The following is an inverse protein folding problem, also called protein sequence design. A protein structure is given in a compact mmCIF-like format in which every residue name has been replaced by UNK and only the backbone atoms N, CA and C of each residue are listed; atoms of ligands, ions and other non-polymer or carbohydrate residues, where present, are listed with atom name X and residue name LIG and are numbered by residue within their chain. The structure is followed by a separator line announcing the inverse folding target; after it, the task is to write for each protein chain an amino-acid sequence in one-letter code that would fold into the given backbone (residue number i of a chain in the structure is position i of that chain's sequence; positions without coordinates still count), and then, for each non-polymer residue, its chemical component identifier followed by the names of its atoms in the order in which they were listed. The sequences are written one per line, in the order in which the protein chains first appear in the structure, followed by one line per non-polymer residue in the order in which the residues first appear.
data_IF_172031721774
#
_entry.id   IF_172031721774
#
_cell.length_a   1.000
_cell.length_b   1.000
_cell.length_c   1.000
_cell.angle_alpha   90.00
_cell.angle_beta   90.00
_cell.angle_gamma   90.00
#
_symmetry.space_group_name_H-M   'P 1'
#
loop_
_entity.id
_entity.type
_entity.pdbx_description
1 polymer ?
#
# COMPACT_ATOMS: atom_id res chain seq x y z
N UNK A 1 -3.63 6.86 -11.32
CA UNK A 1 -4.77 7.31 -10.57
C UNK A 1 -4.51 6.53 -9.36
N UNK A 2 -4.88 8.08 -8.11
CA UNK A 2 -4.29 7.44 -7.05
C UNK A 2 -5.18 7.37 -5.90
N UNK A 3 -4.74 6.47 -4.80
CA UNK A 3 -5.85 5.88 -3.63
C UNK A 3 -6.79 7.21 -2.99
N UNK A 4 -5.84 8.24 -3.06
CA UNK A 4 -6.69 9.51 -2.53
C UNK A 4 -7.67 10.07 -3.49
N UNK A 5 -7.21 9.97 -4.45
CA UNK A 5 -8.92 10.37 -5.50
C UNK A 5 -9.96 9.41 -5.29
N UNK A 6 -9.59 8.24 -5.31
CA UNK A 6 -10.54 7.54 -5.13
C UNK A 6 -11.40 7.64 -4.34
N UNK A 7 -11.61 8.23 -2.82
CA UNK A 7 -12.45 8.57 -1.50
C UNK A 7 -13.08 9.75 -2.19
N UNK A 8 -12.03 10.67 -2.38
CA UNK A 8 -13.28 12.16 -2.87
C UNK A 8 -14.23 12.02 -4.03
N UNK A 9 -14.26 10.78 -5.17
CA UNK A 9 -15.45 10.61 -5.95
C UNK A 9 -15.82 9.85 -5.61
N UNK A 10 -16.28 9.05 -4.41
CA UNK A 10 -17.33 8.34 -4.22
C UNK A 10 -18.91 9.41 -3.79
N UNK A 11 -18.79 10.29 -2.45
CA UNK A 11 -19.68 11.02 -2.55
C UNK A 11 -20.59 11.98 -3.70
N UNK A 12 -19.64 11.79 -4.90
CA UNK A 12 -19.85 13.15 -5.70
C UNK A 12 -21.34 12.00 -6.12
N UNK A 13 -20.62 10.81 -6.65
CA UNK A 13 -21.69 9.87 -6.87
C UNK A 13 -22.75 9.51 -6.09
N UNK A 14 -22.65 9.44 -5.16
CA UNK A 14 -24.11 9.19 -3.93
C UNK A 14 -25.12 10.48 -3.82
N UNK A 15 -24.76 11.70 -4.10
CA UNK A 15 -25.58 12.47 -4.04
C UNK A 15 -26.28 12.36 -5.22
N UNK A 16 -26.25 12.12 -6.46
CA UNK A 16 -27.08 11.78 -7.49
C UNK A 16 -28.39 10.64 -7.29
N UNK A 17 -28.31 10.13 -6.02
CA UNK A 17 -29.37 9.49 -6.17
C UNK A 17 -30.23 9.45 -4.56
N UNK A 18 -29.74 10.16 -3.48
CA UNK A 18 -30.14 10.95 -2.47
C UNK A 18 -29.42 12.03 -2.32
N UNK A 19 -29.98 13.37 -1.81
CA UNK A 19 -29.60 14.57 -1.05
C UNK A 19 -28.84 13.90 0.02
N UNK A 20 -27.81 13.80 0.27
CA UNK A 20 -26.85 13.83 1.17
C UNK A 20 -26.39 15.07 2.09
N UNK A 21 -27.50 15.25 3.08
CA UNK A 21 -26.98 16.50 4.09
C UNK A 21 -26.02 16.75 4.64
N UNK A 22 -25.00 15.67 5.17
CA UNK A 22 -24.06 15.35 6.18
C UNK A 22 -23.55 14.25 5.77
N UNK A 23 -21.96 14.26 5.67
CA UNK A 23 -21.20 12.61 5.14
C UNK A 23 -20.40 13.11 6.32
N UNK A 24 -19.97 11.57 7.61
CA UNK A 24 -18.12 11.71 8.12
C UNK A 24 -17.95 10.25 7.85
N UNK A 25 -16.45 10.45 7.36
CA UNK A 25 -16.06 9.70 6.79
C UNK A 25 -14.48 9.15 7.77
N UNK A 26 -14.10 8.07 8.51
CA UNK A 26 -13.00 8.27 8.86
C UNK A 26 -12.09 7.41 8.31
N UNK A 27 -10.99 7.95 7.67
CA UNK A 27 -10.23 7.03 6.75
C UNK A 27 -8.99 6.51 7.96
N UNK A 28 -8.55 5.44 7.91
CA UNK A 28 -7.70 4.71 8.77
C UNK A 28 -6.80 4.45 7.22
N UNK A 29 -5.73 5.07 7.49
CA UNK A 29 -4.19 4.52 6.91
C UNK A 29 -3.22 3.82 7.73
N UNK A 30 -3.49 2.30 6.85
CA UNK A 30 -2.21 1.29 7.84
C UNK A 30 -1.14 1.15 6.93
N UNK A 31 0.18 1.85 7.42
CA UNK A 31 1.62 2.16 6.71
C UNK A 31 1.85 0.34 7.35
N UNK A 32 1.86 -0.60 6.67
CA UNK A 32 2.37 -1.56 6.92
C UNK A 32 3.74 -1.68 6.48
N UNK A 33 4.54 -1.33 6.06
CA UNK A 33 6.47 -0.67 6.14
C UNK A 33 6.89 -0.34 7.51
N UNK A 34 5.66 0.70 8.15
CA UNK A 34 6.41 1.29 9.04
C UNK A 34 5.92 0.70 10.37
N UNK A 35 4.82 -0.29 10.18
CA UNK A 35 4.06 -1.20 11.06
C UNK A 35 5.48 -2.66 11.69
N UNK A 36 6.03 -3.15 10.46
CA UNK A 36 7.03 -4.30 10.88
C UNK A 36 7.75 -3.30 10.89
N UNK A 37 8.69 -2.07 10.60
CA UNK A 37 10.18 -1.76 10.74
C UNK A 37 9.89 -0.01 11.33
N UNK A 38 9.59 -0.21 12.72
CA UNK A 38 9.25 1.52 12.74
C UNK A 38 10.81 2.87 12.82
N UNK A 39 11.68 2.32 12.72
CA UNK A 39 12.86 3.15 12.31
C UNK A 39 12.92 3.19 11.18
N UNK A 40 12.27 3.08 10.15
CA UNK A 40 12.14 2.95 8.79
C UNK A 40 11.85 4.24 8.37
N UNK A 41 13.12 5.72 7.47
CA UNK A 41 12.47 6.51 7.48
C UNK A 41 13.57 6.89 5.74
N UNK A 42 13.06 7.87 5.20
CA UNK A 42 13.58 8.71 4.19
C UNK A 42 13.30 7.46 2.82
N UNK A 43 14.79 7.34 2.24
CA UNK A 43 14.78 6.57 1.10
C UNK A 43 14.46 4.94 0.89
N UNK A 44 15.14 4.58 2.14
CA UNK A 44 14.52 3.19 2.95
C UNK A 44 12.98 2.77 2.35
N UNK A 45 12.27 3.62 3.31
CA UNK A 45 10.98 3.87 2.98
C UNK A 45 10.17 3.61 1.79
N UNK A 46 10.44 4.51 1.10
CA UNK A 46 10.26 4.48 -0.53
C UNK A 46 10.16 2.99 -1.48
N UNK A 47 12.35 2.73 -0.81
CA UNK A 47 12.20 1.22 -1.79
C UNK A 47 12.19 0.14 -1.25
N UNK A 48 11.72 0.16 -0.29
CA UNK A 48 11.44 -0.95 0.45
C UNK A 48 12.32 -2.07 0.38
N UNK A 49 12.31 -3.16 0.78
CA UNK A 49 13.62 -4.31 1.41
C UNK A 49 14.04 -5.28 -0.37
N UNK A 50 13.70 -5.20 -1.58
CA UNK A 50 13.25 -5.52 -2.74
C UNK A 50 13.90 -4.50 -3.41
N UNK A 51 14.02 -3.32 -3.25
CA UNK A 51 14.73 -2.18 -3.83
C UNK A 51 16.06 -2.72 -4.82
N UNK A 52 16.07 -2.65 -6.40
CA UNK A 52 17.17 -3.22 -7.10
C UNK A 52 17.01 -4.62 -7.17
N UNK A 53 16.42 -5.43 -6.22
CA UNK A 53 16.95 -6.83 -6.71
C UNK A 53 16.32 -7.09 -7.98
N UNK A 54 16.70 -8.24 -8.39
CA UNK A 54 16.58 -9.00 -9.68
C UNK A 54 15.78 -9.63 -9.56
N UNK A 55 14.28 -9.82 -10.27
CA UNK A 55 13.41 -11.09 -10.34
C UNK A 55 14.26 -12.91 -10.05
N UNK A 56 15.24 -12.25 -11.35
CA UNK A 56 16.21 -13.81 -10.99
C UNK A 56 17.31 -13.79 -10.21
N UNK A 57 17.23 -13.18 -8.65
CA UNK A 57 17.81 -13.31 -7.71
C UNK A 57 17.25 -13.56 -6.76
N UNK A 58 15.57 -13.18 -6.60
CA UNK A 58 14.38 -14.16 -6.08
C UNK A 58 14.43 -15.40 -6.03
N UNK A 59 14.03 -15.43 -7.75
CA UNK A 59 13.79 -17.14 -8.49
C UNK A 59 14.78 -17.67 -7.63
N UNK A 60 15.87 -17.88 -7.90
CA UNK A 60 17.56 -18.13 -7.20
C UNK A 60 17.28 -18.74 -5.83
N UNK A 61 17.02 -17.63 -5.16
CA UNK A 61 17.31 -18.08 -3.82
C UNK A 61 15.77 -18.19 -3.40
N UNK A 62 14.46 -18.16 -3.94
CA UNK A 62 13.59 -18.92 -3.39
C UNK A 62 13.86 -20.58 -3.86
N UNK A 63 14.55 -20.82 -4.99
CA UNK A 63 14.53 -22.14 -5.19
C UNK A 63 15.73 -23.08 -4.42
N UNK A 64 16.89 -22.13 -3.99
CA UNK A 64 17.63 -23.12 -2.65
C UNK A 64 16.83 -23.08 -1.69
N UNK A 65 16.35 -22.04 -1.24
CA UNK A 65 15.80 -22.12 0.11
C UNK A 65 14.47 -23.17 -0.30
N UNK A 66 14.13 -23.76 -0.89
CA UNK A 66 13.41 -24.53 -1.19
C UNK A 66 14.12 -26.34 -1.25
N UNK A 67 15.11 -26.19 -1.92
CA UNK A 67 16.45 -27.31 -1.95
C UNK A 67 15.89 -27.76 -0.56
N UNK A 68 16.36 -26.77 0.23
CA UNK A 68 17.22 -27.45 1.67
C UNK A 68 16.06 -27.82 2.70
N UNK A 69 14.68 -27.51 2.80
CA UNK A 69 13.55 -27.96 3.39
C UNK A 69 13.17 -29.51 2.64
#
# INVERSE_FOLDING_TARGET
MSRFTQVRLQPEQLIKYCPITELSQEIVRFDTQLMQSPEISGVEYQQGELHGYELREYLLENEYKYSEA
#
